data_IF_578268447492
#
_entry.id   IF_578268447492
#
_cell.length_a   1.000
_cell.length_b   1.000
_cell.length_c   1.000
_cell.angle_alpha   90.00
_cell.angle_beta   90.00
_cell.angle_gamma   90.00
#
_symmetry.space_group_name_H-M   'P 1'
#
loop_
_entity.id
_entity.type
_entity.pdbx_description
1 polymer ?
#
# COMPACT_ATOMS: atom_id res chain seq x y z
N UNK A 1 8.14 -38.29 0.93
CA UNK A 1 7.38 -37.21 2.10
C UNK A 1 8.96 -36.06 2.58
N UNK A 2 10.02 -36.67 2.03
CA UNK A 2 11.12 -35.27 2.76
C UNK A 2 11.34 -34.34 0.93
N UNK A 3 10.69 -34.70 -0.10
CA UNK A 3 11.08 -33.38 -0.99
C UNK A 3 9.75 -32.47 -0.63
N UNK A 4 8.55 -32.84 -0.32
CA UNK A 4 7.58 -31.85 -0.26
C UNK A 4 7.71 -30.91 1.10
N UNK A 5 8.79 -31.52 1.68
CA UNK A 5 8.69 -30.57 3.07
C UNK A 5 10.34 -29.28 2.60
N UNK A 6 10.64 -29.53 1.72
CA UNK A 6 11.48 -28.40 1.15
C UNK A 6 11.06 -27.61 -0.14
N UNK A 7 10.60 -28.06 -0.93
CA UNK A 7 9.60 -27.87 -2.38
C UNK A 7 8.05 -27.31 -2.26
N UNK A 8 7.62 -26.60 -3.08
CA UNK A 8 7.18 -26.46 -3.30
C UNK A 8 6.19 -26.89 -4.59
N UNK A 9 4.86 -27.76 -4.00
CA UNK A 9 4.58 -28.95 -5.62
C UNK A 9 3.85 -28.40 -6.74
N UNK A 10 3.68 -27.02 -6.37
CA UNK A 10 3.49 -26.62 -7.96
C UNK A 10 4.25 -25.84 -9.02
N UNK A 11 5.38 -25.28 -8.10
CA UNK A 11 6.67 -24.40 -9.46
C UNK A 11 7.36 -25.64 -9.16
N UNK A 12 7.85 -26.94 -8.38
CA UNK A 12 8.89 -27.68 -7.83
C UNK A 12 10.24 -26.80 -7.37
N UNK A 13 9.68 -24.80 -7.03
CA UNK A 13 11.09 -24.54 -6.46
C UNK A 13 10.97 -24.57 -4.95
N UNK A 14 12.47 -24.29 -4.36
CA UNK A 14 12.24 -24.21 -2.75
C UNK A 14 11.36 -23.47 -2.19
N UNK A 15 10.76 -24.31 -1.55
CA UNK A 15 9.39 -23.46 -0.40
C UNK A 15 9.98 -22.49 0.47
N UNK A 16 9.22 -22.39 1.29
CA UNK A 16 9.78 -20.98 2.68
C UNK A 16 10.56 -21.52 3.70
N UNK A 17 10.57 -22.85 3.73
CA UNK A 17 11.53 -23.50 4.44
C UNK A 17 12.75 -23.70 4.12
N UNK A 18 13.23 -23.70 3.24
CA UNK A 18 14.49 -24.05 2.62
C UNK A 18 14.92 -22.78 2.02
N UNK A 19 14.11 -21.60 1.78
CA UNK A 19 14.56 -20.60 1.76
C UNK A 19 15.06 -19.63 3.51
N UNK A 20 14.72 -20.31 4.01
CA UNK A 20 14.98 -19.59 5.52
C UNK A 20 16.11 -20.31 5.88
N UNK A 21 16.15 -21.43 5.88
CA UNK A 21 17.75 -22.38 6.14
C UNK A 21 18.49 -21.45 5.41
N UNK A 22 18.20 -21.65 4.11
CA UNK A 22 19.97 -20.91 2.87
C UNK A 22 20.00 -19.49 3.22
N UNK A 23 19.03 -18.99 3.82
CA UNK A 23 19.18 -17.13 4.08
C UNK A 23 19.98 -16.91 5.55
N UNK A 24 19.93 -17.97 6.51
CA UNK A 24 20.65 -18.16 7.40
C UNK A 24 22.02 -18.85 7.41
N UNK A 25 21.89 -19.67 6.40
CA UNK A 25 23.47 -19.94 5.99
C UNK A 25 24.14 -18.86 5.48
N UNK A 26 23.57 -18.70 4.78
CA UNK A 26 24.17 -16.91 3.75
C UNK A 26 24.50 -15.90 4.60
N UNK A 27 23.63 -15.97 5.54
CA UNK A 27 24.01 -14.89 6.60
C UNK A 27 25.15 -15.54 7.44
N UNK A 28 25.78 -16.53 7.76
CA UNK A 28 26.71 -16.97 8.26
C UNK A 28 28.02 -17.13 7.71
N UNK A 29 28.03 -16.71 6.57
CA UNK A 29 29.63 -16.55 5.69
C UNK A 29 29.80 -14.95 6.05
N UNK A 30 31.02 -15.00 6.02
CA UNK A 30 31.59 -14.05 5.96
C UNK A 30 31.31 -12.98 4.57
N UNK A 31 31.24 -11.87 4.54
CA UNK A 31 30.96 -11.10 3.72
C UNK A 31 32.47 -11.10 2.52
N UNK A 32 32.45 -11.46 1.51
CA UNK A 32 33.18 -11.57 0.29
C UNK A 32 33.43 -10.09 -0.39
N UNK A 33 34.27 -9.30 -0.07
CA UNK A 33 34.45 -8.13 -0.11
C UNK A 33 34.64 -8.04 -1.91
N UNK A 34 34.86 -9.25 -3.05
CA UNK A 34 34.51 -9.37 -4.24
C UNK A 34 33.11 -9.52 -4.95
N UNK A 35 32.22 -10.03 -3.87
CA UNK A 35 30.90 -9.79 -4.66
C UNK A 35 29.77 -9.34 -3.73
N UNK A 36 28.66 -8.33 -4.57
CA UNK A 36 27.30 -8.16 -3.85
C UNK A 36 26.23 -9.05 -3.62
N UNK A 37 25.70 -8.73 -2.10
CA UNK A 37 24.55 -10.39 -2.10
C UNK A 37 23.70 -9.68 -1.99
N UNK A 38 22.31 -10.10 -2.17
CA UNK A 38 21.19 -9.62 -2.14
C UNK A 38 19.52 -10.18 -1.59
N UNK A 39 19.08 -9.86 -0.57
CA UNK A 39 17.66 -10.77 -1.04
C UNK A 39 16.72 -10.11 -1.69
N UNK A 40 15.56 -11.01 -2.76
CA UNK A 40 14.87 -10.43 -2.81
C UNK A 40 13.59 -10.63 -2.98
N UNK A 41 12.62 -10.10 -2.77
CA UNK A 41 11.13 -10.89 -2.40
C UNK A 41 10.36 -9.87 -3.79
N UNK A 42 9.60 -10.92 -3.88
CA UNK A 42 8.50 -10.43 -5.32
C UNK A 42 7.01 -10.91 -4.65
N UNK A 43 6.10 -9.78 -5.45
CA UNK A 43 5.05 -10.24 -5.39
C UNK A 43 4.17 -10.21 -6.88
N UNK A 44 3.12 -10.99 -7.13
CA UNK A 44 2.66 -10.45 -8.38
C UNK A 44 1.16 -9.40 -8.47
N UNK A 45 1.96 -8.46 -9.04
CA UNK A 45 0.39 -7.75 -8.96
C UNK A 45 -0.66 -7.97 -9.78
N UNK A 46 -1.51 -7.66 -9.01
CA UNK A 46 -3.02 -8.55 -9.11
C UNK A 46 -3.66 -9.44 -9.58
N UNK A 47 -2.55 -10.60 -9.26
CA UNK A 47 -2.26 -11.86 -9.48
C UNK A 47 -4.21 -12.46 -8.93
N UNK A 48 -4.60 -11.85 -8.12
CA UNK A 48 -5.87 -12.45 -7.44
C UNK A 48 -7.04 -11.87 -8.90
N UNK A 49 -6.79 -10.57 -9.56
CA UNK A 49 -7.71 -10.05 -10.82
C UNK A 49 -7.23 -11.43 -11.81
N UNK A 50 -6.09 -12.29 -11.87
CA UNK A 50 -6.44 -13.04 -12.83
C UNK A 50 -6.94 -14.64 -12.30
N UNK A 51 -6.95 -15.14 -10.78
CA UNK A 51 -7.41 -16.06 -10.62
C UNK A 51 -9.45 -15.95 -10.76
N UNK A 52 -9.82 -14.31 -10.60
CA UNK A 52 -11.39 -14.36 -10.59
C UNK A 52 -11.48 -14.38 -12.01
N UNK A 53 -11.01 -13.52 -12.71
CA UNK A 53 -11.46 -13.58 -14.50
C UNK A 53 -11.05 -14.60 -15.02
N UNK A 54 -10.03 -15.71 -15.17
CA UNK A 54 -9.45 -16.48 -16.09
C UNK A 54 -9.73 -18.31 -14.72
N UNK A 55 -9.93 -17.94 -13.61
CA UNK A 55 -9.73 -19.11 -12.90
C UNK A 55 -8.54 -19.90 -12.53
N UNK A 56 -8.66 -20.35 -11.05
CA UNK A 56 -7.63 -21.00 -10.48
C UNK A 56 -6.73 -21.51 -11.32
N UNK A 57 -6.80 -22.50 -12.27
CA UNK A 57 -6.10 -22.98 -13.08
C UNK A 57 -5.17 -22.31 -13.96
N UNK A 58 -5.53 -21.32 -14.30
CA UNK A 58 -4.97 -20.04 -15.25
C UNK A 58 -4.18 -19.56 -14.29
N UNK A 59 -4.26 -19.39 -13.05
CA UNK A 59 -3.28 -18.75 -11.96
C UNK A 59 -2.24 -20.06 -11.67
N UNK A 60 -2.58 -21.04 -11.72
CA UNK A 60 -1.41 -21.94 -11.09
C UNK A 60 -0.54 -21.96 -12.31
N UNK A 61 -0.99 -21.69 -13.68
CA UNK A 61 0.12 -21.74 -14.69
C UNK A 61 0.72 -20.63 -15.22
N UNK A 62 0.01 -19.50 -14.44
CA UNK A 62 0.60 -18.16 -14.66
C UNK A 62 1.72 -18.40 -13.40
N UNK A 63 1.75 -19.19 -12.28
CA UNK A 63 2.80 -18.93 -11.19
C UNK A 63 4.16 -20.09 -11.86
N UNK A 64 3.80 -21.19 -13.00
CA UNK A 64 4.83 -21.90 -13.34
C UNK A 64 5.48 -20.92 -14.18
N UNK A 65 4.88 -20.37 -15.30
CA UNK A 65 5.75 -19.49 -16.29
C UNK A 65 6.50 -18.63 -15.25
N UNK A 66 6.08 -17.96 -13.85
CA UNK A 66 6.88 -16.85 -13.37
C UNK A 66 7.93 -17.53 -12.95
N UNK A 67 8.11 -18.79 -12.23
CA UNK A 67 9.01 -19.72 -11.76
C UNK A 67 10.03 -20.24 -12.82
N UNK A 68 9.44 -20.37 -14.34
CA UNK A 68 10.50 -20.83 -15.18
C UNK A 68 10.81 -19.01 -15.63
N UNK A 69 10.71 -17.98 -15.76
CA UNK A 69 11.33 -16.92 -16.13
C UNK A 69 12.17 -16.81 -14.86
N UNK A 70 12.08 -16.53 -13.56
CA UNK A 70 13.13 -16.35 -12.54
C UNK A 70 14.04 -17.59 -12.18
N UNK A 71 13.95 -18.60 -12.73
CA UNK A 71 15.22 -19.73 -13.22
C UNK A 71 15.98 -19.60 -14.07
N UNK A 72 15.31 -18.77 -15.49
CA UNK A 72 15.89 -18.49 -16.55
C UNK A 72 17.10 -17.22 -16.34
N UNK A 73 16.27 -16.36 -15.50
CA UNK A 73 17.38 -15.08 -15.28
C UNK A 73 18.60 -15.64 -13.92
N UNK A 74 18.71 -16.50 -13.60
CA UNK A 74 19.51 -17.04 -12.20
C UNK A 74 20.36 -17.38 -12.61
N UNK A 75 21.61 -17.48 -12.00
CA UNK A 75 22.81 -17.78 -11.84
C UNK A 75 22.83 -18.97 -11.44
N UNK A 76 24.36 -19.42 -11.66
CA UNK A 76 24.59 -20.76 -10.34
C UNK A 76 24.41 -20.69 -8.85
N UNK A 77 25.01 -19.68 -8.56
CA UNK A 77 24.76 -19.26 -7.54
C UNK A 77 23.91 -18.93 -6.56
N UNK A 78 22.40 -18.55 -7.88
CA UNK A 78 21.48 -18.06 -6.98
C UNK A 78 20.23 -18.69 -6.80
N UNK A 79 19.17 -18.93 -5.91
CA UNK A 79 18.41 -19.47 -5.14
C UNK A 79 16.96 -18.58 -5.77
N UNK A 80 16.01 -19.28 -6.44
CA UNK A 80 14.53 -19.04 -6.43
C UNK A 80 13.94 -19.74 -5.72
N UNK A 81 13.22 -19.02 -4.73
CA UNK A 81 11.84 -20.18 -3.90
C UNK A 81 10.50 -19.45 -3.88
N UNK A 82 9.61 -20.21 -4.03
CA UNK A 82 8.17 -19.56 -3.67
C UNK A 82 7.69 -20.03 -2.27
N UNK A 83 7.57 -18.42 -1.84
CA UNK A 83 7.10 -18.41 -0.57
C UNK A 83 5.50 -19.17 -0.08
N UNK A 84 4.74 -18.30 -0.87
CA UNK A 84 3.28 -18.53 -0.62
C UNK A 84 2.13 -17.90 -1.70
N UNK A 85 1.03 -18.43 -2.00
CA UNK A 85 0.58 -17.74 -2.95
C UNK A 85 1.11 -17.20 -4.16
N UNK A 86 0.85 -16.00 -4.49
CA UNK A 86 1.96 -15.25 -5.53
C UNK A 86 2.98 -14.58 -5.17
N UNK A 87 3.30 -15.08 -3.87
CA UNK A 87 5.18 -14.46 -3.64
C UNK A 87 6.04 -15.08 -3.92
N UNK A 88 7.18 -14.65 -4.44
CA UNK A 88 8.56 -15.58 -4.62
C UNK A 88 9.54 -14.56 -3.87
N UNK A 89 10.82 -15.25 -3.75
CA UNK A 89 11.96 -14.77 -3.06
C UNK A 89 13.41 -15.52 -4.08
N UNK A 90 14.42 -14.59 -3.87
CA UNK A 90 15.41 -14.78 -4.32
C UNK A 90 16.80 -14.59 -3.64
N UNK A 91 17.73 -15.14 -3.25
CA UNK A 91 19.24 -15.01 -2.86
C UNK A 91 20.03 -15.17 -4.22
N UNK A 92 20.34 -13.43 -4.44
CA UNK A 92 21.15 -13.24 -5.70
C UNK A 92 22.94 -12.70 -5.18
N UNK A 93 23.45 -13.21 -6.06
CA UNK A 93 25.05 -12.09 -5.90
C UNK A 93 25.49 -11.97 -7.51
N UNK A 94 26.36 -10.45 -7.97
CA UNK A 94 26.87 -10.08 -8.49
C UNK A 94 27.86 -9.56 -8.27
N UNK A 95 28.90 -9.57 -9.39
CA UNK A 95 30.26 -8.63 -8.43
C UNK A 95 29.89 -7.20 -8.14
N UNK A 96 28.96 -6.51 -8.79
CA UNK A 96 28.93 -5.02 -8.19
C UNK A 96 27.32 -4.25 -8.15
N UNK A 97 27.76 -3.71 -7.63
CA UNK A 97 26.39 -3.47 -7.12
C UNK A 97 25.02 -2.53 -8.89
N UNK A 98 25.89 -2.05 -9.60
CA UNK A 98 25.33 -1.52 -10.58
C UNK A 98 24.84 -3.13 -11.40
N UNK A 99 25.48 -4.28 -11.22
CA UNK A 99 25.36 -5.80 -11.86
C UNK A 99 23.77 -6.22 -10.80
N UNK A 100 23.37 -5.46 -10.00
CA UNK A 100 22.63 -6.06 -8.89
C UNK A 100 21.21 -5.24 -9.47
N UNK A 101 21.66 -3.47 -9.86
CA UNK A 101 20.38 -3.14 -10.17
C UNK A 101 19.83 -3.38 -11.53
N UNK A 102 20.88 -3.58 -12.48
CA UNK A 102 20.59 -4.11 -13.99
C UNK A 102 19.78 -5.56 -13.98
N UNK A 103 20.06 -6.25 -12.99
CA UNK A 103 19.38 -7.27 -12.99
C UNK A 103 17.62 -7.48 -12.19
N UNK A 104 17.98 -6.15 -11.54
CA UNK A 104 16.23 -6.18 -10.71
C UNK A 104 15.77 -5.42 -11.68
N UNK A 105 16.49 -4.60 -12.51
CA UNK A 105 15.21 -4.26 -13.55
C UNK A 105 14.83 -4.99 -14.40
N UNK A 106 15.80 -6.02 -15.16
CA UNK A 106 15.61 -7.11 -15.73
C UNK A 106 14.31 -8.18 -15.15
N UNK A 107 14.67 -8.25 -14.17
CA UNK A 107 13.50 -9.21 -13.11
C UNK A 107 11.84 -8.23 -13.54
N UNK A 108 11.85 -6.99 -13.52
CA UNK A 108 10.98 -6.39 -13.39
C UNK A 108 10.38 -6.43 -15.21
N UNK A 109 11.34 -6.26 -16.08
CA UNK A 109 10.66 -5.84 -17.12
C UNK A 109 10.65 -7.54 -17.45
N UNK A 110 10.84 -8.88 -17.36
CA UNK A 110 10.56 -9.74 -17.47
C UNK A 110 9.64 -10.87 -17.24
N UNK A 111 9.24 -10.23 -15.85
CA UNK A 111 8.22 -10.56 -15.13
C UNK A 111 6.69 -9.78 -16.10
N UNK A 112 6.81 -8.82 -16.56
CA UNK A 112 5.59 -7.88 -17.11
C UNK A 112 5.68 -8.33 -18.64
N UNK A 113 6.36 -8.67 -19.30
CA UNK A 113 6.42 -9.36 -20.64
C UNK A 113 5.12 -9.95 -20.50
N UNK A 114 4.09 -10.05 -21.43
CA UNK A 114 2.72 -10.96 -21.03
C UNK A 114 2.76 -12.88 -20.97
N UNK A 115 1.76 -13.26 -21.25
CA UNK A 115 2.24 -14.54 -20.79
C UNK A 115 0.95 -14.92 -21.29
N UNK A 116 1.06 -16.69 -22.00
CA UNK A 116 0.20 -16.93 -22.77
C UNK A 116 -0.14 -18.24 -21.83
N UNK A 117 -1.69 -17.89 -21.68
CA UNK A 117 -2.62 -19.05 -20.51
C UNK A 117 -3.30 -19.73 -21.24
N UNK A 118 -3.10 -21.01 -21.87
CA UNK A 118 -4.41 -21.95 -22.77
C UNK A 118 -4.52 -21.22 -23.87
N UNK A 119 -4.08 -19.92 -24.55
CA UNK A 119 -4.22 -19.37 -25.63
C UNK A 119 -5.47 -18.04 -25.47
N UNK A 120 -5.63 -17.68 -24.03
CA UNK A 120 -5.52 -16.49 -23.84
C UNK A 120 -4.19 -15.63 -22.65
N UNK A 121 -4.04 -14.46 -23.41
CA UNK A 121 -2.77 -13.28 -23.12
C UNK A 121 -3.31 -12.29 -21.88
N UNK A 122 -2.36 -12.82 -20.77
CA UNK A 122 -2.38 -12.19 -19.49
C UNK A 122 -1.58 -11.33 -19.59
N UNK A 123 -1.95 -10.01 -18.75
CA UNK A 123 -0.78 -9.17 -18.69
C UNK A 123 -0.69 -9.01 -17.20
N UNK A 124 0.14 -9.36 -16.43
CA UNK A 124 0.95 -9.33 -15.21
C UNK A 124 2.37 -8.68 -14.63
N UNK A 125 2.57 -8.14 -13.87
CA UNK A 125 4.09 -7.61 -13.82
C UNK A 125 4.03 -8.05 -12.07
N UNK A 126 5.19 -7.86 -11.71
CA UNK A 126 5.78 -7.89 -10.06
C UNK A 126 6.47 -6.79 -9.83
N UNK A 127 6.02 -6.87 -8.49
CA UNK A 127 6.58 -6.03 -7.55
C UNK A 127 7.39 -6.36 -6.45
N UNK A 128 9.20 -5.40 -6.54
CA UNK A 128 9.94 -6.05 -5.94
C UNK A 128 10.33 -5.47 -4.85
N UNK A 129 10.97 -5.91 -3.92
CA UNK A 129 11.76 -5.76 -2.55
C UNK A 129 13.21 -6.57 -2.41
N UNK A 130 13.99 -4.98 -2.39
CA UNK A 130 15.35 -5.77 -1.97
C UNK A 130 16.23 -5.30 -0.83
N UNK A 131 16.77 -6.29 -0.02
CA UNK A 131 17.40 -5.81 1.32
C UNK A 131 18.78 -6.74 0.69
N UNK A 132 20.14 -5.38 0.66
CA UNK A 132 21.64 -6.06 0.61
C UNK A 132 21.69 -6.67 1.76
N UNK A 133 22.47 -7.71 1.95
CA UNK A 133 23.37 -8.62 2.72
C UNK A 133 24.48 -6.87 3.01
N UNK A 134 24.82 -7.04 4.44
CA UNK A 134 25.41 -6.40 5.23
C UNK A 134 25.99 -7.16 6.70
N UNK A 135 27.04 -6.81 6.89
CA UNK A 135 27.69 -6.99 8.41
C UNK A 135 27.35 -6.93 9.67
N UNK A 136 26.27 -6.31 9.62
CA UNK A 136 25.32 -5.92 10.64
C UNK A 136 24.11 -6.70 11.04
N UNK A 137 23.48 -6.99 9.88
CA UNK A 137 22.57 -7.85 9.69
C UNK A 137 22.48 -9.50 9.68
N UNK A 138 22.49 -10.01 10.93
CA UNK A 138 22.96 -11.33 11.29
C UNK A 138 21.75 -12.26 11.47
N UNK A 139 20.46 -11.98 11.45
CA UNK A 139 19.48 -12.40 11.73
C UNK A 139 18.11 -12.11 10.45
N UNK A 140 17.98 -13.38 9.71
CA UNK A 140 17.33 -13.72 8.38
C UNK A 140 15.54 -13.20 8.97
N UNK A 141 15.12 -12.98 10.04
CA UNK A 141 13.93 -12.30 10.38
C UNK A 141 14.20 -10.79 10.21
N UNK A 142 14.93 -10.64 10.32
CA UNK A 142 15.24 -9.23 10.05
C UNK A 142 15.46 -8.50 8.63
N UNK A 143 15.99 -9.83 7.89
CA UNK A 143 16.44 -9.22 6.62
C UNK A 143 15.32 -9.40 5.94
N UNK A 144 14.70 -10.55 5.84
CA UNK A 144 12.97 -10.83 5.55
C UNK A 144 11.89 -9.58 5.43
N UNK A 145 12.00 -9.02 7.03
CA UNK A 145 11.09 -7.84 7.25
C UNK A 145 11.90 -6.70 6.43
N UNK A 146 13.24 -6.54 6.54
CA UNK A 146 13.81 -5.30 5.42
C UNK A 146 13.18 -5.38 3.78
N UNK A 147 13.02 -6.42 3.62
CA UNK A 147 13.03 -7.15 2.31
C UNK A 147 11.32 -6.74 1.95
N UNK A 148 10.51 -6.71 2.99
CA UNK A 148 8.95 -7.39 2.59
C UNK A 148 8.42 -5.32 2.57
N UNK A 149 9.46 -4.33 3.98
CA UNK A 149 9.14 -3.16 3.59
C UNK A 149 9.73 -2.44 2.30
N UNK A 150 10.22 -3.24 1.75
CA UNK A 150 10.90 -2.26 0.35
C UNK A 150 9.73 -3.07 -0.62
N UNK A 151 9.29 -3.77 -0.89
CA UNK A 151 8.41 -4.58 -1.58
C UNK A 151 6.83 -3.76 -1.16
N UNK A 152 6.79 -3.27 0.17
CA UNK A 152 5.36 -2.88 0.10
C UNK A 152 5.17 -1.13 -0.31
N UNK A 153 6.98 -0.55 -0.30
CA UNK A 153 7.56 0.83 -0.98
C UNK A 153 7.45 0.59 -2.37
N UNK A 154 7.72 -0.54 -2.90
CA UNK A 154 7.25 -0.76 -4.49
C UNK A 154 6.30 -0.76 -4.95
N UNK A 155 5.18 -1.22 -4.20
CA UNK A 155 3.85 -1.26 -4.70
C UNK A 155 3.23 0.01 -4.68
N UNK A 156 3.07 0.75 -3.43
CA UNK A 156 3.38 2.43 -3.17
C UNK A 156 3.19 3.05 -4.43
N UNK A 157 4.92 2.86 -4.94
CA UNK A 157 5.77 3.38 -6.15
C UNK A 157 4.75 3.24 -7.58
N UNK A 158 3.57 2.64 -7.46
CA UNK A 158 2.47 2.14 -8.91
C UNK A 158 2.84 1.06 -9.26
N UNK A 159 3.48 0.26 -8.35
CA UNK A 159 4.19 -1.11 -8.50
C UNK A 159 4.67 -1.83 -9.97
N UNK A 160 5.26 -2.56 -10.25
CA UNK A 160 5.86 -2.98 -11.19
C UNK A 160 7.41 -2.32 -11.61
N UNK A 161 8.14 -2.39 -10.46
CA UNK A 161 9.12 -1.61 -9.97
C UNK A 161 9.68 -2.12 -8.71
N UNK A 162 10.91 -1.70 -8.60
CA UNK A 162 12.05 -2.35 -7.58
C UNK A 162 12.49 -1.11 -6.45
N UNK A 163 12.25 -1.41 -5.32
CA UNK A 163 12.72 -0.72 -3.95
C UNK A 163 13.63 -1.39 -3.49
N UNK A 164 14.98 -0.41 -3.15
CA UNK A 164 15.69 -1.07 -1.89
C UNK A 164 15.36 -0.62 -0.84
N UNK A 165 15.47 -1.33 0.35
CA UNK A 165 15.45 -0.83 1.52
C UNK A 165 16.22 -0.50 2.22
N UNK A 166 15.73 0.99 2.99
CA UNK A 166 16.88 2.01 3.30
C UNK A 166 16.35 2.43 5.09
N UNK A 167 16.90 2.57 5.84
CA UNK A 167 16.73 2.20 7.18
C UNK A 167 15.29 3.43 7.17
N UNK A 168 15.67 4.33 6.43
CA UNK A 168 14.05 5.52 6.57
C UNK A 168 12.88 4.77 6.40
N UNK A 169 12.80 3.46 5.68
CA UNK A 169 11.72 2.62 5.32
C UNK A 169 11.59 2.25 6.67
N UNK A 170 12.13 1.81 7.60
CA UNK A 170 11.54 1.22 8.70
C UNK A 170 11.13 2.19 9.86
N UNK A 171 12.10 3.37 9.85
CA UNK A 171 11.41 4.93 10.30
C UNK A 171 9.93 4.90 9.71
N UNK A 172 9.68 5.01 8.82
CA UNK A 172 8.56 5.80 8.05
C UNK A 172 7.43 4.38 8.47
N UNK A 173 7.56 2.90 8.35
CA UNK A 173 6.84 2.01 8.53
C UNK A 173 6.27 1.74 9.89
N UNK A 174 6.86 2.07 11.19
CA UNK A 174 6.63 2.40 12.37
C UNK A 174 6.34 3.95 12.42
N UNK A 175 6.65 5.00 11.83
CA UNK A 175 5.55 6.22 12.19
C UNK A 175 4.20 6.08 11.38
N UNK A 176 4.48 4.72 10.66
CA UNK A 176 2.46 5.02 9.94
C UNK A 176 1.77 4.05 11.15
N UNK A 177 2.88 3.14 11.72
CA UNK A 177 1.50 2.42 12.61
C UNK A 177 1.55 3.12 13.94
N UNK A 178 2.04 3.84 14.53
CA UNK A 178 2.23 4.93 15.59
C UNK A 178 1.00 5.88 15.00
N UNK A 179 0.58 6.61 13.91
CA UNK A 179 -0.28 7.28 13.41
C UNK A 179 -1.45 6.48 12.92
N UNK A 180 -2.04 5.22 13.10
CA UNK A 180 -2.97 4.45 12.75
C UNK A 180 -3.01 4.12 14.42
N UNK A 181 -2.72 3.18 15.47
CA UNK A 181 -3.09 3.76 16.79
C UNK A 181 -3.33 5.39 17.20
N UNK A 182 -2.88 6.26 16.94
CA UNK A 182 -3.33 7.51 17.56
C UNK A 182 -4.31 7.97 16.84
N UNK A 183 -5.03 7.61 15.41
CA UNK A 183 -6.24 7.58 14.52
C UNK A 183 -7.41 7.10 15.47
N UNK A 184 -7.32 5.63 15.74
CA UNK A 184 -8.12 4.94 16.42
C UNK A 184 -8.14 5.76 17.78
N UNK A 185 -7.51 6.55 18.80
CA UNK A 185 -7.51 7.20 20.02
C UNK A 185 -8.23 8.15 19.82
N UNK A 186 -8.13 9.07 18.17
CA UNK A 186 -8.47 10.37 18.13
C UNK A 186 -9.47 10.51 18.13
N UNK A 187 -10.33 9.00 17.57
CA UNK A 187 -12.20 8.95 17.38
C UNK A 187 -12.55 8.72 18.67
N UNK A 188 -12.07 8.17 19.63
CA UNK A 188 -12.88 7.54 20.96
C UNK A 188 -12.45 8.68 21.74
N UNK A 189 -11.43 9.93 21.98
CA UNK A 189 -11.13 10.97 22.56
C UNK A 189 -11.99 12.38 22.05
N UNK A 190 -12.67 12.43 20.98
CA UNK A 190 -12.95 13.71 20.35
C UNK A 190 -11.64 14.66 20.55
N UNK A 191 -10.56 14.08 19.51
CA UNK A 191 -9.25 15.14 18.90
C UNK A 191 -9.47 15.45 18.16
N UNK A 192 -10.33 15.35 16.99
CA UNK A 192 -11.03 15.55 15.71
C UNK A 192 -11.62 17.56 15.94
N UNK A 193 -11.33 18.72 15.18
CA UNK A 193 -12.16 19.42 15.40
C UNK A 193 -12.16 19.80 13.49
N UNK A 194 -13.31 20.62 13.32
CA UNK A 194 -13.34 21.59 12.25
C UNK A 194 -12.80 23.06 12.20
N UNK A 195 -12.04 23.24 11.21
CA UNK A 195 -11.75 24.78 10.73
C UNK A 195 -12.83 24.92 9.41
N UNK A 196 -13.20 26.40 9.06
CA UNK A 196 -13.74 27.22 8.73
C UNK A 196 -13.33 27.80 7.06
N UNK A 197 -13.01 27.53 5.81
CA UNK A 197 -12.37 28.42 5.19
C UNK A 197 -13.88 29.64 4.66
N UNK A 198 -13.73 30.17 4.41
CA UNK A 198 -14.96 30.94 3.87
C UNK A 198 -14.88 31.13 2.14
N UNK A 199 -15.72 31.28 1.58
CA UNK A 199 -15.99 31.01 0.28
C UNK A 199 -16.57 32.61 0.17
N UNK A 200 -15.76 33.51 -0.79
CA UNK A 200 -16.72 34.40 -1.12
C UNK A 200 -16.82 34.73 -2.45
N UNK A 201 -18.35 35.31 -3.20
CA UNK A 201 -18.35 35.96 -4.47
C UNK A 201 -17.25 37.13 -4.71
N UNK A 202 -17.08 36.63 -6.06
CA UNK A 202 -16.10 37.74 -6.32
C UNK A 202 -16.24 39.30 -6.87
N UNK A 203 -17.32 39.04 -6.78
CA UNK A 203 -18.31 40.84 -7.60
C UNK A 203 -18.38 41.09 -6.12
N UNK A 204 -19.43 40.63 -5.43
CA UNK A 204 -19.94 41.33 -3.78
C UNK A 204 -19.22 41.33 -2.76
N UNK A 205 -17.85 40.36 -2.69
CA UNK A 205 -17.27 39.77 -1.36
C UNK A 205 -18.01 39.56 -0.57
N UNK A 206 -19.18 39.48 -0.30
CA UNK A 206 -20.11 38.38 0.49
C UNK A 206 -19.87 37.11 0.36
N UNK A 207 -19.64 36.35 1.58
CA UNK A 207 -19.24 35.24 2.23
C UNK A 207 -20.84 34.34 2.17
N UNK A 208 -20.87 33.86 0.47
CA UNK A 208 -21.88 32.48 0.24
C UNK A 208 -21.31 30.90 0.43
N UNK A 209 -20.12 30.63 0.90
CA UNK A 209 -20.18 29.43 1.26
C UNK A 209 -19.09 29.24 2.32
N UNK A 210 -18.75 28.05 2.72
CA UNK A 210 -17.35 27.71 3.57
C UNK A 210 -16.86 26.34 3.63
N UNK A 211 -15.73 25.90 3.20
CA UNK A 211 -15.49 24.52 3.21
C UNK A 211 -14.55 24.34 4.63
N UNK A 212 -15.48 23.00 5.30
CA UNK A 212 -14.85 22.41 6.41
C UNK A 212 -14.05 21.70 6.19
N UNK A 213 -12.42 22.10 6.58
CA UNK A 213 -11.42 21.67 6.84
C UNK A 213 -11.31 21.05 8.66
N UNK A 214 -11.02 19.52 8.00
CA UNK A 214 -10.27 18.52 9.13
C UNK A 214 -9.57 19.08 9.90
N UNK A 215 -9.14 19.05 10.96
CA UNK A 215 -7.55 18.94 12.21
C UNK A 215 -8.06 18.35 12.97
N UNK A 216 -6.62 17.64 13.47
CA UNK A 216 -6.45 16.88 14.41
C UNK A 216 -5.36 17.22 15.99
N UNK A 217 -6.36 17.71 16.58
CA UNK A 217 -5.70 17.71 17.79
C UNK A 217 -4.60 16.93 18.49
N UNK A 218 -3.37 16.61 18.42
CA UNK A 218 -2.96 15.11 18.56
C UNK A 218 -2.29 16.11 20.24
N UNK A 219 -2.91 14.94 21.08
CA UNK A 219 -1.90 15.60 22.25
C UNK A 219 -0.22 15.55 22.48
N UNK A 220 0.29 14.89 22.11
CA UNK A 220 1.74 15.46 21.78
C UNK A 220 2.29 16.10 20.45
N UNK A 221 1.79 16.22 19.24
CA UNK A 221 2.22 16.62 18.07
C UNK A 221 1.44 18.21 18.14
N UNK A 222 0.29 18.47 18.87
CA UNK A 222 -0.14 19.80 18.94
C UNK A 222 -1.25 19.54 17.89
N UNK A 223 -1.42 20.66 16.56
CA UNK A 223 -2.84 20.85 15.52
C UNK A 223 -2.03 19.94 14.51
N UNK A 224 -2.67 18.65 13.81
CA UNK A 224 -1.96 18.22 12.88
C UNK A 224 -3.03 18.66 11.26
N UNK A 225 -2.44 18.75 10.48
CA UNK A 225 -3.09 18.65 9.13
C UNK A 225 -3.70 17.77 8.59
N UNK A 226 -4.63 17.01 7.37
CA UNK A 226 -5.19 16.67 6.61
C UNK A 226 -4.09 15.62 6.23
N UNK A 227 -2.34 16.29 5.35
CA UNK A 227 -1.68 15.86 4.23
C UNK A 227 -0.75 14.61 5.18
N UNK A 228 -1.20 14.76 6.77
CA UNK A 228 -0.51 14.60 7.88
C UNK A 228 -0.89 13.04 7.98
N UNK A 229 -2.28 12.83 7.94
CA UNK A 229 -2.82 11.65 8.31
C UNK A 229 -3.87 11.00 7.74
N UNK A 230 -4.83 11.70 6.30
CA UNK A 230 -5.77 10.98 6.00
C UNK A 230 -5.37 9.79 4.52
N UNK A 231 -4.17 10.04 4.04
CA UNK A 231 -3.15 8.67 3.29
C UNK A 231 -3.11 7.40 4.63
N UNK A 232 -3.12 7.84 5.55
CA UNK A 232 -3.01 6.85 6.50
C UNK A 232 -4.35 5.95 7.35
N UNK A 233 -5.06 7.06 7.53
CA UNK A 233 -6.76 6.29 7.53
C UNK A 233 -7.59 6.02 6.53
N UNK A 234 -7.22 6.34 4.73
CA UNK A 234 -7.66 5.72 3.30
C UNK A 234 -6.78 4.44 4.01
N UNK A 235 -5.84 4.42 3.99
CA UNK A 235 -5.08 2.97 3.53
C UNK A 235 -5.76 2.03 5.12
N UNK A 236 -5.96 1.89 6.39
CA UNK A 236 -6.25 1.05 7.42
C UNK A 236 -8.37 1.32 7.06
N UNK A 237 -8.77 1.95 6.18
CA UNK A 237 -10.40 2.20 6.38
C UNK A 237 -10.81 3.25 7.26
N UNK A 238 -10.00 3.51 8.36
CA UNK A 238 -10.28 4.65 9.51
C UNK A 238 -11.51 5.88 8.72
N UNK A 239 -11.03 6.12 7.85
CA UNK A 239 -11.36 7.43 6.79
C UNK A 239 -12.91 7.24 6.81
N UNK A 240 -13.25 6.32 6.45
CA UNK A 240 -15.07 5.84 6.72
C UNK A 240 -15.68 6.69 7.80
N UNK A 241 -14.95 6.44 9.48
CA UNK A 241 -15.55 6.75 10.22
C UNK A 241 -15.57 8.34 10.51
N UNK A 242 -13.70 8.58 10.50
CA UNK A 242 -13.51 9.94 10.51
C UNK A 242 -14.84 10.84 9.61
N UNK A 243 -14.84 10.20 8.34
CA UNK A 243 -15.82 10.94 7.03
C UNK A 243 -17.26 11.22 7.83
N UNK A 244 -17.52 10.08 8.68
CA UNK A 244 -19.32 10.04 9.08
C UNK A 244 -19.04 11.14 10.51
N UNK A 245 -18.16 11.37 11.12
CA UNK A 245 -17.78 12.48 12.32
C UNK A 245 -17.76 13.74 11.31
N UNK A 246 -17.05 13.89 10.13
CA UNK A 246 -16.88 15.11 9.77
C UNK A 246 -18.37 15.38 9.04
N UNK A 247 -18.86 15.18 8.18
CA UNK A 247 -20.24 15.24 7.87
C UNK A 247 -21.33 15.94 9.06
N UNK A 248 -21.27 14.70 10.02
CA UNK A 248 -22.55 14.97 10.96
C UNK A 248 -21.40 16.83 11.80
N UNK A 249 -20.62 16.69 12.19
CA UNK A 249 -19.97 18.08 12.61
C UNK A 249 -19.79 19.26 12.06
N UNK A 250 -19.89 19.27 10.63
CA UNK A 250 -20.06 20.12 9.45
C UNK A 250 -21.46 20.54 9.49
N UNK A 251 -22.47 19.65 9.11
CA UNK A 251 -24.05 19.79 9.47
C UNK A 251 -24.56 20.46 10.67
N UNK A 252 -23.99 20.39 11.80
CA UNK A 252 -24.10 21.05 13.31
C UNK A 252 -23.78 22.38 13.35
N UNK A 253 -22.41 22.70 12.56
CA UNK A 253 -22.14 23.58 12.32
C UNK A 253 -22.59 25.04 11.82
N UNK A 254 -23.18 24.27 10.33
CA UNK A 254 -24.29 24.95 9.63
C UNK A 254 -25.30 25.46 10.29
N UNK A 255 -25.57 24.66 10.92
CA UNK A 255 -26.85 25.22 11.66
C UNK A 255 -26.75 26.98 12.05
N UNK A 256 -25.43 27.26 12.98
CA UNK A 256 -25.05 28.40 13.17
C UNK A 256 -24.74 29.47 12.29
N UNK A 257 -24.79 29.07 11.28
CA UNK A 257 -24.62 30.24 10.02
C UNK A 257 -25.73 30.24 9.03
N UNK A 258 -25.68 31.52 8.89
CA UNK A 258 -26.65 32.00 7.96
C UNK A 258 -27.53 31.05 7.00
N UNK A 259 -28.60 30.86 6.68
CA UNK A 259 -29.04 30.33 5.98
C UNK A 259 -28.89 30.34 4.29
N UNK A 260 -28.21 31.58 3.91
CA UNK A 260 -27.44 31.51 2.17
C UNK A 260 -26.42 30.64 2.46
N UNK A 261 -25.49 30.55 3.21
CA UNK A 261 -24.16 30.12 3.43
C UNK A 261 -24.51 28.70 3.17
N UNK A 262 -23.71 28.33 2.36
CA UNK A 262 -23.60 26.81 1.88
C UNK A 262 -21.90 25.77 2.96
N UNK A 263 -21.74 25.04 3.06
CA UNK A 263 -21.23 24.12 3.89
C UNK A 263 -19.95 23.21 2.47
N UNK A 264 -19.28 22.78 2.31
CA UNK A 264 -18.40 22.18 1.42
C UNK A 264 -17.70 21.39 2.79
N UNK A 265 -17.82 19.98 2.23
CA UNK A 265 -17.41 18.11 2.42
C UNK A 265 -16.17 17.51 1.84
N UNK A 266 -15.42 17.89 2.18
CA UNK A 266 -14.52 16.49 1.77
C UNK A 266 -14.78 15.79 1.37
N UNK A 267 -14.70 14.68 0.55
CA UNK A 267 -14.94 13.15 0.79
C UNK A 267 -14.39 12.52 0.10
N UNK A 268 -13.80 11.14 0.59
CA UNK A 268 -12.55 10.07 0.28
C UNK A 268 -13.53 9.34 -0.66
N UNK A 269 -12.50 8.55 -2.07
CA UNK A 269 -13.04 7.79 -2.69
C UNK A 269 -13.60 6.71 -2.01
N UNK A 270 -13.03 6.33 -0.55
CA UNK A 270 -13.20 4.96 -0.05
C UNK A 270 -14.77 5.09 0.93
N UNK A 271 -15.14 6.09 0.92
CA UNK A 271 -16.49 6.73 1.75
C UNK A 271 -17.27 6.70 0.34
N UNK A 272 -17.74 6.73 -0.82
CA UNK A 272 -17.89 6.72 -2.16
C UNK A 272 -18.64 5.44 -2.06
N UNK A 273 -18.06 4.12 -1.59
CA UNK A 273 -17.97 2.93 -2.12
C UNK A 273 -18.77 2.33 -0.37
N UNK A 274 -18.69 3.23 0.57
CA UNK A 274 -19.46 2.57 1.50
C UNK A 274 -20.89 2.63 1.60
N UNK A 275 -21.61 1.76 1.43
CA UNK A 275 -23.13 1.48 1.82
C UNK A 275 -24.18 2.62 2.93
N UNK A 276 -22.86 2.94 3.98
CA UNK A 276 -23.10 3.99 4.84
C UNK A 276 -23.54 5.29 4.48
N UNK A 277 -22.63 5.56 3.92
CA UNK A 277 -22.17 7.45 3.17
C UNK A 277 -23.94 8.19 3.46
N UNK A 278 -24.46 7.92 2.30
CA UNK A 278 -25.70 8.38 2.28
C UNK A 278 -26.65 8.29 2.99
N UNK A 279 -27.00 7.23 4.08
CA UNK A 279 -27.46 7.45 5.54
C UNK A 279 -26.60 8.58 6.68
N UNK A 280 -25.73 8.19 6.31
CA UNK A 280 -25.65 9.13 7.70
C UNK A 280 -24.94 10.92 6.82
N UNK A 281 -25.19 11.14 5.62
CA UNK A 281 -26.20 12.58 5.00
C UNK A 281 -27.35 12.63 5.48
N UNK A 282 -28.08 11.52 5.30
CA UNK A 282 -29.76 11.92 5.51
C UNK A 282 -29.93 12.61 6.85
N UNK A 283 -29.37 11.10 7.44
CA UNK A 283 -29.27 11.25 9.14
C UNK A 283 -29.10 12.27 9.77
N UNK A 284 -28.06 13.27 9.08
CA UNK A 284 -27.28 14.44 9.62
C UNK A 284 -28.07 15.59 9.29
N UNK A 285 -28.59 15.57 7.94
CA UNK A 285 -29.52 16.67 7.53
C UNK A 285 -30.67 16.81 8.46
N UNK A 286 -31.38 15.73 8.30
CA UNK A 286 -32.66 15.30 9.66
C UNK A 286 -32.55 15.86 10.66
N UNK A 287 -31.36 15.58 11.24
CA UNK A 287 -31.19 15.62 12.80
C UNK A 287 -30.64 17.52 13.44
N UNK A 288 -30.43 18.06 11.84
CA UNK A 288 -29.83 19.58 12.41
C UNK A 288 -30.82 20.21 11.78
N UNK A 289 -31.94 19.90 10.73
CA UNK A 289 -32.98 20.16 9.86
C UNK A 289 -32.70 21.43 9.33
N UNK A 290 -31.08 20.80 8.47
CA UNK A 290 -30.32 22.09 7.04
C UNK A 290 -31.16 21.60 6.02
N UNK A 291 -31.33 22.80 5.07
CA UNK A 291 -31.94 22.65 4.12
C UNK A 291 -30.77 21.58 2.97
N UNK A 292 -30.81 20.57 2.29
CA UNK A 292 -29.67 19.72 1.68
C UNK A 292 -29.14 20.63 0.73
N UNK A 293 -29.42 21.47 0.24
CA UNK A 293 -28.97 22.55 -1.32
C UNK A 293 -28.29 23.11 -0.24
N UNK A 294 -28.01 23.31 0.91
CA UNK A 294 -26.49 23.70 1.84
C UNK A 294 -25.30 22.82 2.10
N UNK A 295 -25.74 21.66 1.42
CA UNK A 295 -24.39 20.55 1.86
C UNK A 295 -24.25 20.39 0.39
N UNK A 296 -22.50 20.70 -0.17
CA UNK A 296 -21.77 20.79 -1.25
C UNK A 296 -20.76 19.21 -0.43
N UNK A 297 -20.70 18.18 -1.46
CA UNK A 297 -19.80 17.50 -1.37
C UNK A 297 -18.92 17.30 -2.19
N UNK A 298 -17.12 17.64 -1.90
CA UNK A 298 -16.60 17.90 -2.48
C UNK A 298 -15.66 16.55 -2.77
N UNK A 299 -15.60 16.16 -4.40
CA UNK A 299 -14.50 14.92 -4.48
C UNK A 299 -13.33 15.20 -5.82
N UNK A 300 -12.29 14.44 -4.93
CA UNK A 300 -11.31 15.05 -6.15
C UNK A 300 -11.01 14.15 -7.32
N UNK A 301 -10.60 14.76 -8.62
CA UNK A 301 -10.40 14.46 -9.98
C UNK A 301 -10.21 12.54 -9.63
N UNK A 302 -9.29 12.28 -9.02
CA UNK A 302 -8.99 10.71 -8.81
C UNK A 302 -10.06 9.76 -8.54
N UNK A 303 -11.10 10.35 -7.88
CA UNK A 303 -12.34 9.60 -7.60
C UNK A 303 -12.79 9.49 -8.92
N UNK A 304 -12.75 10.38 -9.88
CA UNK A 304 -13.66 10.14 -11.37
C UNK A 304 -12.86 9.23 -12.30
N UNK A 305 -11.76 8.82 -12.16
CA UNK A 305 -11.21 7.95 -12.93
C UNK A 305 -11.10 6.57 -12.56
N UNK A 306 -11.46 5.82 -11.54
CA UNK A 306 -11.19 4.67 -11.24
C UNK A 306 -12.76 4.15 -11.19
#
# INVERSE_FOLDING_TARGET
>A
IAFMAHYDGLTGLPNRMNMQERLEKALRKPDVETVQRALVWLDLDNFKWVNDTLGHPAGDELLQHVSGRLNELSGDHDMVARISGDEFAMIVQRPTMGDLELFFDEITERLSEPYDLWGSTANCSASVGVRMFDPYTKDARTMLKHADLALYQAKKLGKSTWCMFTPALDERARAHLQVEADLHSALEHSEFELHFQPQVDAHTHDVVGCEALLRWNHPERGLVYPGDFIEHAEDNGLITRIGDWVIRAALAEARRLPNHVKVSVNISPLQIHSSNLMTTIVNAIAANKIDPRRLELEITETVLMS
#
